data_IF_181308624064
#
_entry.id   IF_181308624064
#
_cell.length_a   1.000
_cell.length_b   1.000
_cell.length_c   1.000
_cell.angle_alpha   90.00
_cell.angle_beta   90.00
_cell.angle_gamma   90.00
#
_symmetry.space_group_name_H-M   'P 1'
#
loop_
_entity.id
_entity.type
_entity.pdbx_description
1 polymer ?
#
# COMPACT_ATOMS: atom_id res chain seq x y z
N UNK A 1 -5.07 21.29 -2.18
CA UNK A 1 -6.31 20.06 -1.23
C UNK A 1 -5.90 19.45 -0.18
N UNK A 2 -6.70 19.39 0.64
CA UNK A 2 -6.19 18.43 1.79
C UNK A 2 -6.89 17.50 1.50
N UNK A 3 -6.06 16.06 1.91
CA UNK A 3 -6.89 15.10 1.48
C UNK A 3 -7.75 14.74 2.87
N UNK A 4 -8.69 13.53 2.78
CA UNK A 4 -9.80 12.86 3.72
C UNK A 4 -8.92 12.41 5.11
N UNK A 5 -9.76 12.48 6.00
CA UNK A 5 -9.09 11.68 7.39
C UNK A 5 -8.67 10.14 6.70
N UNK A 6 -8.45 9.47 8.01
CA UNK A 6 -7.87 8.11 7.60
C UNK A 6 -8.78 7.71 7.09
N UNK A 7 -9.97 7.23 8.43
CA UNK A 7 -11.04 6.28 8.44
C UNK A 7 -11.98 7.45 6.64
N UNK A 8 -11.74 8.18 6.82
CA UNK A 8 -12.66 8.45 5.23
C UNK A 8 -11.77 7.59 3.75
N UNK A 9 -10.83 7.78 4.35
CA UNK A 9 -10.18 7.00 3.00
C UNK A 9 -9.88 5.39 3.23
N UNK A 10 -9.81 5.34 4.10
CA UNK A 10 -10.12 3.66 4.61
C UNK A 10 -11.52 3.16 3.73
N UNK A 11 -12.67 4.04 4.67
CA UNK A 11 -14.14 3.63 3.80
C UNK A 11 -14.27 3.47 2.40
N UNK A 12 -13.54 4.56 1.68
CA UNK A 12 -13.66 4.94 0.03
C UNK A 12 -12.67 4.26 -0.20
N UNK A 13 -11.67 3.32 0.21
CA UNK A 13 -10.63 2.80 -0.17
C UNK A 13 -11.28 0.83 -0.15
N UNK A 14 -11.62 1.01 0.68
CA UNK A 14 -12.75 -0.28 0.96
C UNK A 14 -13.80 -0.43 0.02
N UNK A 15 -14.86 0.34 -0.44
CA UNK A 15 -15.65 0.47 -1.20
C UNK A 15 -15.22 0.46 -2.55
N UNK A 16 -14.08 0.90 -2.74
CA UNK A 16 -13.86 0.72 -3.98
C UNK A 16 -13.51 -0.62 -4.53
N UNK A 17 -12.26 -1.36 -3.59
CA UNK A 17 -12.15 -2.76 -3.46
C UNK A 17 -13.45 -3.83 -3.94
N UNK A 18 -14.48 -3.52 -2.52
CA UNK A 18 -16.05 -4.09 -3.12
C UNK A 18 -16.52 -3.65 -4.34
N UNK A 19 -16.62 -3.35 -4.88
CA UNK A 19 -17.09 -2.43 -6.29
C UNK A 19 -16.20 -3.09 -7.57
N UNK A 20 -15.02 -3.05 -7.44
CA UNK A 20 -14.11 -3.40 -8.57
C UNK A 20 -13.85 -4.46 -9.49
N UNK A 21 -14.52 -4.99 -10.26
CA UNK A 21 -13.78 -6.20 -11.04
C UNK A 21 -12.48 -6.69 -10.89
N UNK A 22 -12.40 -8.38 -10.65
CA UNK A 22 -11.01 -8.54 -10.09
C UNK A 22 -10.39 -8.42 -9.68
N UNK A 23 -11.23 -7.87 -8.39
CA UNK A 23 -10.61 -7.50 -7.08
C UNK A 23 -11.15 -8.51 -6.33
N UNK A 24 -11.92 -9.31 -6.34
CA UNK A 24 -12.43 -10.42 -5.38
C UNK A 24 -12.38 -11.58 -5.70
N UNK A 25 -12.10 -12.55 -4.58
CA UNK A 25 -11.04 -13.89 -4.61
C UNK A 25 -11.45 -14.71 -5.92
N UNK A 26 -12.40 -14.97 -6.16
CA UNK A 26 -13.48 -15.54 -6.65
C UNK A 26 -13.25 -15.21 -8.48
N UNK A 27 -13.11 -14.14 -8.36
CA UNK A 27 -12.76 -14.05 -9.87
C UNK A 27 -11.12 -13.68 -10.09
N UNK A 28 -10.56 -12.83 -9.26
CA UNK A 28 -8.85 -12.86 -9.33
C UNK A 28 -8.06 -13.73 -9.40
N UNK A 29 -8.66 -15.51 -9.31
CA UNK A 29 -7.96 -16.70 -9.12
C UNK A 29 -7.90 -17.31 -10.68
N UNK A 30 -9.58 -16.62 -11.71
CA UNK A 30 -9.81 -17.00 -12.70
C UNK A 30 -9.10 -15.65 -14.07
N UNK A 31 -8.64 -14.79 -13.65
CA UNK A 31 -8.37 -13.97 -14.64
C UNK A 31 -6.99 -14.50 -14.58
N UNK A 32 -6.42 -13.70 -16.28
CA UNK A 32 -4.71 -13.98 -15.75
C UNK A 32 -3.82 -12.93 -15.56
N UNK A 33 -2.44 -13.19 -15.96
CA UNK A 33 -1.82 -12.40 -14.87
C UNK A 33 -1.98 -10.70 -15.12
N UNK A 34 -1.68 -11.09 -16.44
CA UNK A 34 -2.34 -9.18 -17.15
C UNK A 34 -3.32 -8.54 -17.04
N UNK A 35 -4.00 -9.43 -16.59
CA UNK A 35 -5.71 -8.67 -16.45
C UNK A 35 -5.50 -8.22 -14.84
N UNK A 36 -5.08 -9.55 -13.78
CA UNK A 36 -4.25 -8.62 -12.28
C UNK A 36 -3.06 -7.48 -12.12
N UNK A 37 -2.43 -7.44 -12.83
CA UNK A 37 -1.58 -6.44 -13.56
C UNK A 37 -2.42 -4.79 -13.45
N UNK A 38 -3.38 -5.11 -14.42
CA UNK A 38 -4.16 -3.88 -14.78
C UNK A 38 -5.33 -3.60 -13.46
N UNK A 39 -5.48 -4.77 -13.09
CA UNK A 39 -6.67 -4.51 -11.85
C UNK A 39 -5.60 -3.53 -10.68
N UNK A 40 -4.35 -4.43 -10.25
CA UNK A 40 -3.89 -3.17 -9.29
C UNK A 40 -3.45 -2.39 -9.00
N UNK A 41 -2.82 -2.00 -10.79
CA UNK A 41 -2.80 -0.04 -11.57
C UNK A 41 -3.88 -0.02 -11.42
N UNK A 42 -5.33 -0.13 -11.48
CA UNK A 42 -6.28 0.71 -11.58
C UNK A 42 -7.00 0.53 -9.99
N UNK A 43 -6.70 0.06 -8.94
CA UNK A 43 -6.75 0.09 -7.90
C UNK A 43 -5.99 1.37 -6.87
N UNK A 44 -4.54 1.36 -7.64
CA UNK A 44 -3.82 2.10 -6.83
C UNK A 44 -3.70 3.65 -7.59
N UNK A 45 -4.49 3.71 -8.84
CA UNK A 45 -5.10 5.00 -9.37
C UNK A 45 -6.25 5.32 -8.55
N UNK A 46 -7.20 4.78 -7.96
CA UNK A 46 -8.17 4.58 -7.01
C UNK A 46 -7.61 5.67 -6.24
N UNK A 47 -6.72 4.52 -5.82
CA UNK A 47 -5.96 5.02 -3.62
C UNK A 47 -5.61 6.39 -3.32
N UNK A 48 -4.59 6.68 -4.54
CA UNK A 48 -3.96 7.55 -4.95
C UNK A 48 -4.96 9.11 -5.25
N UNK A 49 -6.35 9.22 -5.90
CA UNK A 49 -7.08 10.17 -6.55
C UNK A 49 -7.70 9.96 -4.91
N UNK A 50 -8.44 9.22 -3.95
CA UNK A 50 -8.96 9.08 -2.79
C UNK A 50 -7.74 9.70 -1.96
N UNK A 51 -6.77 9.96 -1.88
CA UNK A 51 -5.19 10.20 -1.20
C UNK A 51 -4.95 11.19 -1.43
N UNK A 52 -5.39 11.94 -2.62
CA UNK A 52 -4.77 13.53 -2.86
C UNK A 52 -3.43 12.98 -3.60
N UNK A 53 -3.12 12.35 -3.91
CA UNK A 53 -1.44 12.00 -4.37
C UNK A 53 -1.57 11.57 -5.58
N UNK A 54 0.11 11.72 -6.65
CA UNK A 54 -0.25 11.17 -7.80
C UNK A 54 -0.27 9.66 -7.73
N UNK A 55 -0.59 8.83 -8.82
CA UNK A 55 -0.60 7.42 -8.46
C UNK A 55 0.77 7.21 -8.94
N UNK A 56 1.30 5.88 -8.46
CA UNK A 56 2.10 4.90 -8.47
C UNK A 56 2.09 4.11 -9.80
N UNK A 57 3.04 3.96 -10.68
CA UNK A 57 3.59 3.04 -11.87
C UNK A 57 3.03 1.14 -10.90
N UNK A 58 2.72 0.17 -10.78
CA UNK A 58 2.73 -0.94 -10.36
C UNK A 58 3.26 -1.58 -11.15
N UNK A 59 4.58 -2.28 -10.68
CA UNK A 59 5.49 -3.04 -11.81
C UNK A 59 5.54 -4.62 -11.06
N UNK A 60 5.83 -5.46 -11.23
CA UNK A 60 6.39 -6.59 -10.86
C UNK A 60 7.97 -7.35 -10.88
N UNK A 61 8.29 -7.64 -10.20
CA UNK A 61 9.70 -8.41 -10.38
C UNK A 61 10.07 -9.53 -9.25
N UNK A 62 10.62 -10.68 -9.62
CA UNK A 62 11.20 -11.49 -8.56
C UNK A 62 11.59 -10.84 -8.04
N UNK A 63 11.67 -10.79 -6.87
CA UNK A 63 12.00 -10.31 -5.52
C UNK A 63 13.10 -11.37 -4.45
N UNK A 64 13.08 -12.89 -4.64
CA UNK A 64 13.12 -14.16 -3.62
C UNK A 64 12.18 -14.44 -2.70
N UNK A 65 12.23 -15.28 -2.08
CA UNK A 65 11.67 -16.00 -1.38
C UNK A 65 11.71 -14.73 -0.01
N UNK A 66 10.59 -14.48 0.56
CA UNK A 66 10.18 -13.46 1.81
C UNK A 66 10.31 -12.03 1.53
N UNK A 67 9.94 -11.77 0.33
CA UNK A 67 10.22 -10.41 0.18
C UNK A 67 8.80 -10.42 -1.07
N UNK A 68 7.60 -9.52 -0.58
CA UNK A 68 6.19 -9.06 -1.28
C UNK A 68 6.90 -7.92 -1.66
N UNK A 69 6.79 -7.15 -1.00
CA UNK A 69 6.95 -6.24 -2.52
C UNK A 69 8.15 -5.13 -1.83
N UNK A 70 7.76 -3.50 -2.08
CA UNK A 70 8.26 -2.26 -2.13
C UNK A 70 7.87 -1.59 -3.08
N UNK A 71 7.49 -0.17 -1.99
CA UNK A 71 7.93 1.20 -2.72
C UNK A 71 9.34 1.90 -3.21
N UNK A 72 9.46 2.24 -4.41
CA UNK A 72 10.82 3.54 -4.97
C UNK A 72 10.51 4.74 -5.04
N UNK A 73 11.01 5.65 -4.15
CA UNK A 73 10.59 6.98 -4.03
C UNK A 73 10.87 7.44 -5.25
N UNK A 74 12.11 6.96 -5.80
CA UNK A 74 13.31 7.38 -7.00
C UNK A 74 12.83 7.81 -8.24
N UNK A 75 11.29 6.61 -8.63
CA UNK A 75 10.90 5.99 -9.86
C UNK A 75 9.38 6.21 -9.16
N UNK A 76 9.04 6.76 -8.36
CA UNK A 76 7.47 6.39 -7.89
C UNK A 76 6.70 5.34 -8.11
N UNK A 77 7.54 3.62 -8.12
CA UNK A 77 7.03 2.86 -8.93
C UNK A 77 6.56 1.83 -7.09
N UNK A 78 5.61 0.96 -7.37
CA UNK A 78 5.31 0.24 -6.12
C UNK A 78 5.69 -1.56 -6.96
N UNK A 79 6.57 -2.13 -6.24
CA UNK A 79 6.75 -3.62 -7.03
C UNK A 79 6.68 -4.47 -6.18
N UNK A 80 5.61 -5.21 -6.89
CA UNK A 80 4.82 -6.62 -6.40
C UNK A 80 5.79 -7.80 -6.91
N UNK A 81 6.19 -8.98 -5.96
CA UNK A 81 6.70 -10.09 -6.02
C UNK A 81 5.90 -10.45 -6.91
N UNK A 82 6.72 -11.14 -8.50
CA UNK A 82 5.73 -12.08 -9.40
C UNK A 82 4.98 -13.23 -9.26
N UNK A 83 6.13 -13.65 -7.85
CA UNK A 83 5.46 -15.40 -7.49
C UNK A 83 3.79 -15.15 -6.49
N UNK A 84 3.71 -14.25 -5.94
CA UNK A 84 2.62 -13.48 -5.69
C UNK A 84 1.30 -13.33 -6.46
N UNK A 85 1.72 -12.44 -6.96
CA UNK A 85 0.76 -12.15 -8.37
C UNK A 85 0.35 -13.27 -9.00
N UNK A 86 1.02 -14.24 -9.53
CA UNK A 86 1.17 -15.69 -10.39
C UNK A 86 0.16 -16.61 -9.09
N UNK A 87 0.41 -16.70 -7.79
CA UNK A 87 -0.43 -17.80 -6.99
C UNK A 87 -2.11 -17.53 -7.34
N UNK A 88 -2.57 -18.71 -7.10
CA UNK A 88 -3.78 -18.54 -7.10
C UNK A 88 -4.03 -19.07 -5.78
N UNK A 89 -3.56 -18.81 -4.40
CA UNK A 89 -3.60 -19.19 -3.34
C UNK A 89 -4.23 -17.70 -2.58
N UNK A 90 -5.29 -17.98 -1.53
CA UNK A 90 -5.85 -17.17 -0.84
C UNK A 90 -5.07 -16.59 -0.08
N UNK A 91 -3.88 -17.08 0.09
CA UNK A 91 -2.74 -16.01 1.28
C UNK A 91 -2.31 -15.08 0.38
N UNK A 92 -1.84 -15.66 -0.58
CA UNK A 92 -0.94 -14.77 -2.11
C UNK A 92 -1.85 -13.38 -2.47
N UNK A 93 -2.86 -13.99 -2.57
CA UNK A 93 -3.95 -12.96 -2.85
C UNK A 93 -4.42 -12.19 -1.88
N UNK A 94 -4.17 -12.01 -0.46
CA UNK A 94 -4.29 -11.15 0.50
C UNK A 94 -2.72 -10.38 0.67
N UNK A 95 -1.97 -11.22 0.35
CA UNK A 95 -0.54 -10.94 0.65
C UNK A 95 -0.26 -8.88 -0.57
N UNK A 96 -0.84 -9.59 -2.21
CA UNK A 96 -0.75 -8.92 -2.90
C UNK A 96 -1.54 -7.73 -2.21
N UNK A 97 -2.91 -7.90 -2.01
CA UNK A 97 -3.80 -6.21 -1.71
C UNK A 97 -3.08 -5.56 -0.47
N UNK A 98 -2.96 -6.28 0.40
CA UNK A 98 -2.04 -5.85 2.08
C UNK A 98 -0.90 -4.81 1.06
N UNK A 99 0.43 -5.60 0.50
CA UNK A 99 1.56 -4.83 -0.45
C UNK A 99 0.99 -3.35 -0.96
N UNK A 100 0.03 -3.66 -2.23
CA UNK A 100 -0.39 -2.54 -2.33
C UNK A 100 -0.53 -1.42 -2.00
N UNK A 101 -1.83 -1.57 -0.93
CA UNK A 101 -2.21 -0.65 0.17
C UNK A 101 -0.97 -0.06 1.07
N UNK A 102 0.03 -1.15 1.60
CA UNK A 102 1.09 -0.77 2.25
C UNK A 102 2.12 0.47 1.58
N UNK A 103 2.07 0.29 0.82
CA UNK A 103 3.51 0.30 -0.13
C UNK A 103 2.76 1.92 -0.63
N UNK A 104 1.26 1.95 -0.91
CA UNK A 104 0.64 3.40 -1.76
C UNK A 104 0.58 3.84 -0.34
N UNK A 105 0.70 3.45 0.93
CA UNK A 105 0.65 4.50 2.35
C UNK A 105 1.77 5.20 2.26
N UNK A 106 3.17 4.80 1.90
CA UNK A 106 4.42 4.85 1.58
C UNK A 106 5.06 6.00 0.80
N UNK A 107 3.97 5.79 -0.32
CA UNK A 107 4.24 6.86 -1.71
C UNK A 107 3.31 8.17 -0.46
N UNK A 108 2.22 7.96 -0.27
CA UNK A 108 1.41 9.36 0.30
C UNK A 108 1.98 9.64 1.33
N UNK A 109 2.89 9.09 2.70
CA UNK A 109 4.03 9.87 3.46
C UNK A 109 5.06 10.51 2.89
N UNK A 110 5.78 9.34 1.89
CA UNK A 110 6.57 10.56 0.72
C UNK A 110 6.33 11.84 0.28
N UNK A 111 4.91 11.51 -0.22
CA UNK A 111 4.56 12.91 -0.73
C UNK A 111 4.37 14.24 0.03
N UNK A 112 3.83 14.04 1.39
CA UNK A 112 3.89 14.77 2.32
C UNK A 112 4.67 15.61 2.54
N UNK A 113 6.10 14.58 3.24
CA UNK A 113 7.42 15.16 3.43
C UNK A 113 7.94 15.51 2.59
N UNK A 114 8.17 15.79 0.86
CA UNK A 114 8.91 16.36 0.16
C UNK A 114 8.35 17.22 -1.05
N UNK A 115 7.05 16.86 -1.10
CA UNK A 115 6.08 17.33 -2.08
C UNK A 115 5.44 18.15 -1.85
N UNK A 116 4.70 18.05 -1.12
CA UNK A 116 3.04 18.78 -0.51
C UNK A 116 2.50 17.97 0.47
N UNK A 117 2.73 18.62 2.03
CA UNK A 117 1.39 18.28 2.65
C UNK A 117 -0.28 18.65 2.35
N UNK A 118 -1.03 17.38 2.29
CA UNK A 118 -2.20 17.24 2.55
C UNK A 118 -2.94 16.46 3.46
N UNK A 119 -1.75 15.65 4.25
CA UNK A 119 -2.32 15.05 5.49
C UNK A 119 -2.66 15.75 5.90
N UNK A 120 -4.18 15.75 6.68
CA UNK A 120 -4.98 16.79 7.67
C UNK A 120 -4.51 16.69 9.16
N UNK A 121 -4.10 15.37 9.67
CA UNK A 121 -3.18 15.55 10.88
C UNK A 121 -1.76 15.48 11.11
N UNK A 122 -1.44 16.74 11.11
CA UNK A 122 0.29 17.26 12.04
C UNK A 122 0.73 16.45 12.67
N UNK A 123 0.30 15.88 13.64
CA UNK A 123 0.75 14.81 14.69
C UNK A 123 1.75 14.11 13.66
N UNK A 124 0.89 13.06 12.91
CA UNK A 124 1.18 11.98 11.98
C UNK A 124 2.26 12.49 11.06
N UNK A 125 2.24 13.83 10.40
CA UNK A 125 3.63 13.93 9.84
C UNK A 125 4.26 14.46 10.51
N UNK A 126 4.43 14.83 11.69
CA UNK A 126 5.32 15.00 12.63
C UNK A 126 6.31 14.08 12.58
N UNK A 127 5.66 12.65 13.66
CA UNK A 127 6.46 11.38 13.47
C UNK A 127 6.88 10.95 12.61
N UNK A 128 6.50 11.15 11.05
CA UNK A 128 6.72 10.92 9.92
C UNK A 128 8.30 11.09 9.44
N UNK A 129 8.27 12.97 10.02
CA UNK A 129 9.69 13.64 9.53
C UNK A 129 10.92 13.48 10.49
N UNK A 130 9.99 13.42 11.91
CA UNK A 130 10.92 12.43 12.87
C UNK A 130 12.14 11.62 12.56
N UNK A 131 11.27 10.32 11.83
CA UNK A 131 11.59 9.17 11.52
C UNK A 131 12.41 9.01 10.77
N UNK A 132 12.05 10.00 9.53
CA UNK A 132 13.02 10.51 8.27
C UNK A 132 14.35 10.97 8.37
N UNK A 133 13.92 11.98 8.92
CA UNK A 133 15.01 13.41 8.99
C UNK A 133 15.43 13.28 10.46
N UNK A 134 15.72 12.76 11.73
CA UNK A 134 16.13 12.82 12.97
C UNK A 134 16.53 11.28 12.70
N UNK A 135 16.19 10.57 12.97
CA UNK A 135 16.93 9.03 13.49
C UNK A 135 16.78 8.73 11.90
N UNK A 136 16.50 8.75 10.76
CA UNK A 136 16.60 7.62 9.47
C UNK A 136 15.85 6.41 9.45
N UNK A 137 15.49 5.98 8.28
CA UNK A 137 15.23 4.77 8.14
C UNK A 137 15.87 3.60 8.44
N UNK A 138 15.05 2.53 9.56
CA UNK A 138 16.10 1.59 9.76
C UNK A 138 15.45 0.24 8.76
N UNK A 139 16.29 -0.15 8.20
CA UNK A 139 16.28 -1.43 7.27
C UNK A 139 16.46 -2.41 8.39
N UNK A 140 15.80 -3.94 7.70
CA UNK A 140 15.74 -5.15 8.53
C UNK A 140 17.17 -5.85 8.93
N UNK A 141 18.16 -5.56 7.39
CA UNK A 141 19.47 -6.19 7.89
C UNK A 141 20.62 -5.70 8.87
N UNK A 142 20.18 -4.29 8.72
CA UNK A 142 20.96 -3.66 9.50
C UNK A 142 20.84 -3.75 11.24
N UNK A 143 19.28 -3.80 11.44
CA UNK A 143 18.70 -2.88 12.68
C UNK A 143 17.50 -4.19 13.29
N UNK A 144 17.63 -5.38 12.52
CA UNK A 144 16.66 -6.42 12.69
C UNK A 144 15.20 -6.04 12.74
N UNK A 145 14.29 -7.02 12.26
CA UNK A 145 12.65 -6.86 11.73
C UNK A 145 12.44 -6.23 12.84
N UNK A 146 12.11 -6.75 14.42
CA UNK A 146 11.79 -5.93 15.41
C UNK A 146 11.62 -4.37 15.29
N UNK A 147 13.17 -3.72 15.33
CA UNK A 147 13.39 -2.49 14.48
C UNK A 147 12.44 -1.74 13.71
N UNK A 148 12.95 -2.35 12.80
CA UNK A 148 11.68 -2.02 11.54
C UNK A 148 10.58 -1.48 11.60
N UNK A 149 9.74 -3.03 12.03
CA UNK A 149 8.42 -2.60 11.94
C UNK A 149 7.68 -1.73 12.89
N UNK A 150 8.35 -1.40 13.77
CA UNK A 150 8.16 -0.63 15.04
C UNK A 150 8.30 0.98 14.81
N UNK A 151 8.68 1.15 13.47
CA UNK A 151 9.26 2.97 13.05
C UNK A 151 7.66 3.37 12.79
N UNK A 152 7.76 4.83 13.31
CA UNK A 152 6.59 5.52 12.72
C UNK A 152 5.60 5.42 11.20
N UNK A 153 6.67 5.18 10.67
CA UNK A 153 6.16 5.38 8.41
C UNK A 153 5.48 3.82 8.48
N UNK A 154 6.49 2.44 9.22
CA UNK A 154 6.02 1.40 9.21
C UNK A 154 4.71 0.63 9.65
N UNK A 155 4.51 1.63 11.26
CA UNK A 155 3.63 1.27 11.83
C UNK A 155 2.29 1.40 11.38
N UNK A 156 2.54 3.15 10.92
CA UNK A 156 1.37 3.44 10.47
C UNK A 156 0.76 3.38 8.78
N UNK A 157 1.98 2.70 7.87
CA UNK A 157 1.18 1.85 6.59
C UNK A 157 0.65 0.57 6.92
N UNK A 158 1.27 -0.52 7.96
CA UNK A 158 0.72 -0.91 8.22
C UNK A 158 -0.81 -1.27 8.74
N UNK A 159 -0.73 -0.62 9.96
CA UNK A 159 -2.28 -0.15 10.52
C UNK A 159 -3.66 -0.29 9.55
N UNK A 160 -3.05 1.01 8.60
CA UNK A 160 -3.69 1.50 7.63
C UNK A 160 -3.88 0.57 6.61
N UNK A 161 -3.31 -0.23 5.79
CA UNK A 161 -3.40 -1.36 5.20
C UNK A 161 -4.28 -2.43 5.97
N UNK A 162 -3.71 -3.18 7.38
CA UNK A 162 -4.44 -3.29 7.94
C UNK A 162 -6.08 -3.22 8.08
N UNK A 163 -6.58 -1.99 7.77
CA UNK A 163 -7.59 -1.57 8.46
C UNK A 163 -8.55 -1.51 7.07
N UNK A 164 -7.32 -0.98 6.07
CA UNK A 164 -8.35 -1.07 4.88
C UNK A 164 -9.10 -2.97 4.39
N UNK A 165 -8.06 -3.54 4.25
CA UNK A 165 -8.34 -4.95 3.89
C UNK A 165 -9.50 -5.01 5.03
N UNK A 166 -9.44 -5.26 6.34
CA UNK A 166 -10.36 -5.77 7.30
C UNK A 166 -11.64 -4.99 6.81
N UNK A 167 -12.13 -3.59 6.70
CA UNK A 167 -12.81 -2.78 6.36
C UNK A 167 -13.92 -3.81 5.19
N UNK A 168 -13.08 -4.05 3.73
CA UNK A 168 -13.26 -4.66 2.70
C UNK A 168 -13.94 -5.72 2.83
N UNK A 169 -13.03 -7.10 4.03
CA UNK A 169 -13.35 -8.21 3.64
C UNK A 169 -14.81 -8.48 4.56
N UNK A 170 -15.17 -7.28 5.44
CA UNK A 170 -16.63 -7.06 6.43
C UNK A 170 -17.39 -7.03 5.03
N UNK A 171 -17.42 -6.24 4.04
CA UNK A 171 -18.19 -5.58 2.99
C UNK A 171 -17.93 -6.95 2.47
N UNK A 172 -17.84 -8.09 2.02
CA UNK A 172 -17.67 -8.93 0.90
C UNK A 172 -18.00 -10.74 1.72
N UNK A 173 -18.19 -10.05 3.14
CA UNK A 173 -18.49 -11.63 3.98
C UNK A 173 -19.89 -11.88 4.02
#
# INVERSE_FOLDING_TARGET
MEAPQDSVQIEKISETMSSMAGIDYSEWKEISFDNRMEVLQQLENKIAAISHRPACEVCTKNLGNGYIGNYSQDSNKITINIDYIRSNSGDAYIQVLDTLVHEGRHAYQHYNLYVREVHPRQGEVSNWCINEFEYGYKDVQHFGFKVYQMQPVEADARAFAEDVLKSYMSKIA
#
